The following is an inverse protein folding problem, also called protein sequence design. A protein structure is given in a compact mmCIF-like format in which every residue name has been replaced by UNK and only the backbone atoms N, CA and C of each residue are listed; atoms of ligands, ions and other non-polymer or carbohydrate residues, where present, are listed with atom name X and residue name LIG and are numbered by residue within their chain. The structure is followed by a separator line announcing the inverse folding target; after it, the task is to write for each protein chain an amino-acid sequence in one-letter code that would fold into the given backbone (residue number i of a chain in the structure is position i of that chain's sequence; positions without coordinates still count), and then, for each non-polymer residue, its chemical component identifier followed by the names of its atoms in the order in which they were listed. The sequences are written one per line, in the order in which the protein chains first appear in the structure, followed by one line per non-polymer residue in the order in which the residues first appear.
data_IF_111575536299
#
_entry.id   IF_111575536299
#
_cell.length_a   1.000
_cell.length_b   1.000
_cell.length_c   1.000
_cell.angle_alpha   90.00
_cell.angle_beta   90.00
_cell.angle_gamma   90.00
#
_symmetry.space_group_name_H-M   'P 1'
#
loop_
_entity.id
_entity.type
_entity.pdbx_description
1 polymer ?
#
# COMPACT_ATOMS: atom_id res chain seq x y z
N UNK A 1 -64.69 20.26 -45.56
CA UNK A 1 -63.51 19.47 -45.71
C UNK A 1 -62.49 20.18 -46.29
N UNK A 2 -61.09 20.85 -45.84
CA UNK A 2 -59.87 21.28 -46.24
C UNK A 2 -58.82 21.04 -45.64
N UNK A 3 -58.10 19.98 -46.29
CA UNK A 3 -57.00 19.65 -45.80
C UNK A 3 -56.01 20.50 -46.19
N UNK A 4 -55.31 21.76 -45.56
CA UNK A 4 -54.06 22.50 -46.05
C UNK A 4 -52.90 21.89 -45.41
N UNK A 5 -52.18 20.79 -46.65
CA UNK A 5 -50.79 20.16 -46.13
C UNK A 5 -50.15 21.57 -46.26
N UNK A 6 -49.44 21.63 -44.85
CA UNK A 6 -48.01 22.85 -44.57
C UNK A 6 -46.98 22.21 -45.24
N UNK A 7 -46.40 23.36 -45.88
CA UNK A 7 -44.86 22.81 -46.24
C UNK A 7 -44.16 22.65 -45.30
N UNK A 8 -42.79 20.97 -46.06
CA UNK A 8 -42.36 20.50 -44.93
C UNK A 8 -41.13 21.74 -44.96
N UNK A 9 -41.14 22.08 -43.38
CA UNK A 9 -39.98 22.88 -42.61
C UNK A 9 -39.15 21.98 -42.38
N UNK A 10 -37.66 21.66 -42.96
CA UNK A 10 -36.61 20.81 -42.91
C UNK A 10 -36.34 21.79 -41.72
N UNK A 11 -36.52 22.57 -41.31
CA UNK A 11 -35.66 23.66 -40.16
C UNK A 11 -36.04 22.89 -39.09
N UNK A 12 -35.17 22.01 -38.64
CA UNK A 12 -35.04 21.42 -37.23
C UNK A 12 -35.46 22.56 -35.52
N UNK A 13 -36.49 22.17 -35.43
CA UNK A 13 -37.27 23.37 -34.18
C UNK A 13 -36.69 22.55 -33.11
N UNK A 14 -35.56 23.47 -32.45
CA UNK A 14 -35.36 22.62 -30.76
C UNK A 14 -36.20 23.13 -29.66
N UNK A 15 -37.19 21.69 -29.92
CA UNK A 15 -37.90 21.27 -28.86
C UNK A 15 -37.46 21.97 -27.22
N UNK A 16 -38.16 23.08 -26.86
CA UNK A 16 -37.46 23.47 -25.70
C UNK A 16 -37.48 22.54 -24.46
N UNK A 17 -38.89 21.83 -24.30
CA UNK A 17 -39.23 20.61 -23.42
C UNK A 17 -38.32 19.67 -23.40
N UNK A 18 -38.38 18.89 -24.33
CA UNK A 18 -37.24 17.75 -24.30
C UNK A 18 -36.14 18.21 -24.27
N UNK A 19 -35.32 19.73 -24.55
CA UNK A 19 -34.15 19.42 -24.10
C UNK A 19 -34.27 19.71 -22.76
N UNK A 20 -35.41 20.57 -21.99
CA UNK A 20 -35.07 20.90 -20.15
C UNK A 20 -35.19 19.32 -19.90
N UNK A 21 -36.07 18.09 -20.22
CA UNK A 21 -35.90 16.96 -20.12
C UNK A 21 -34.78 16.04 -20.20
N UNK A 22 -33.89 16.58 -20.63
CA UNK A 22 -32.52 15.87 -21.20
C UNK A 22 -31.19 16.58 -20.69
N UNK A 23 -31.42 17.93 -20.02
CA UNK A 23 -30.91 18.65 -19.35
C UNK A 23 -31.09 17.83 -18.13
N UNK A 24 -32.41 17.77 -16.95
CA UNK A 24 -32.43 17.35 -15.74
C UNK A 24 -32.08 15.87 -16.08
N UNK A 25 -32.54 14.77 -17.21
CA UNK A 25 -31.92 13.69 -17.08
C UNK A 25 -30.51 13.65 -16.51
N UNK A 26 -29.42 14.44 -17.51
CA UNK A 26 -28.23 14.98 -17.24
C UNK A 26 -27.87 15.23 -16.06
N UNK A 27 -28.00 15.94 -15.22
CA UNK A 27 -28.19 16.35 -13.78
C UNK A 27 -28.54 15.44 -12.66
N UNK A 28 -29.59 14.67 -12.96
CA UNK A 28 -29.93 13.59 -12.03
C UNK A 28 -29.15 12.37 -12.40
N UNK A 29 -28.51 12.38 -13.45
CA UNK A 29 -27.41 11.25 -13.28
C UNK A 29 -26.13 11.29 -13.07
N UNK A 30 -26.08 12.69 -12.98
CA UNK A 30 -24.29 13.44 -12.27
C UNK A 30 -24.87 13.22 -11.33
N UNK A 31 -26.10 13.18 -10.12
CA UNK A 31 -26.23 13.65 -8.90
C UNK A 31 -26.27 12.03 -8.36
N UNK A 32 -26.58 11.04 -9.13
CA UNK A 32 -27.02 9.99 -8.72
C UNK A 32 -25.63 8.94 -8.98
N UNK A 33 -24.58 9.38 -9.58
CA UNK A 33 -23.06 9.00 -9.48
C UNK A 33 -22.08 9.38 -8.45
N UNK A 34 -22.87 11.01 -7.81
CA UNK A 34 -22.28 11.33 -7.14
C UNK A 34 -22.62 10.86 -5.29
N UNK A 35 -24.21 10.43 -5.65
CA UNK A 35 -24.85 9.46 -4.35
C UNK A 35 -24.07 8.09 -4.15
N UNK A 36 -24.15 7.54 -5.59
CA UNK A 36 -23.18 6.04 -5.61
C UNK A 36 -22.04 5.93 -5.15
N UNK A 37 -21.39 7.59 -4.84
CA UNK A 37 -19.58 7.75 -4.17
C UNK A 37 -19.86 7.77 -3.09
N UNK A 38 -20.86 7.56 -2.35
CA UNK A 38 -20.89 7.81 -1.15
C UNK A 38 -21.54 6.97 -0.39
N UNK A 39 -20.92 5.64 -0.95
CA UNK A 39 -20.86 4.10 -0.71
C UNK A 39 -20.45 3.88 0.64
N UNK A 40 -20.99 4.16 2.11
CA UNK A 40 -21.22 3.18 3.03
C UNK A 40 -19.62 3.66 3.90
N UNK A 41 -20.04 3.86 5.15
CA UNK A 41 -18.85 4.75 6.52
C UNK A 41 -18.02 3.19 6.52
N UNK A 42 -16.98 3.33 5.33
CA UNK A 42 -15.69 2.41 5.48
C UNK A 42 -15.64 2.34 6.79
N UNK A 43 -15.24 1.23 7.46
CA UNK A 43 -14.93 0.60 8.95
C UNK A 43 -13.30 0.38 8.67
N UNK A 44 -12.80 1.75 8.79
CA UNK A 44 -11.59 1.54 8.57
C UNK A 44 -10.72 0.69 9.78
N UNK A 45 -10.14 -0.33 9.11
CA UNK A 45 -9.57 -1.29 9.82
C UNK A 45 -8.63 -0.53 10.69
N UNK A 46 -8.14 -1.12 11.76
CA UNK A 46 -7.37 -0.39 12.70
C UNK A 46 -5.66 -0.86 12.38
N UNK A 47 -5.10 0.04 12.72
CA UNK A 47 -3.48 0.51 12.52
C UNK A 47 -3.07 -1.50 12.63
N UNK A 48 -2.96 -2.50 11.90
CA UNK A 48 -2.15 -3.49 11.87
C UNK A 48 -0.55 -2.91 11.02
N UNK A 49 0.45 -3.91 12.50
CA UNK A 49 1.85 -3.27 12.15
C UNK A 49 1.87 -4.27 10.97
N UNK A 50 2.95 -3.40 10.03
CA UNK A 50 3.05 -4.07 8.83
C UNK A 50 4.41 -5.63 9.05
N UNK A 51 4.04 -6.67 8.80
CA UNK A 51 4.23 -7.77 8.79
C UNK A 51 5.52 -7.97 7.66
N UNK A 52 5.97 -7.27 6.79
CA UNK A 52 7.32 -7.81 5.69
C UNK A 52 8.25 -5.66 6.11
N UNK A 53 9.25 -6.31 5.77
CA UNK A 53 10.46 -5.76 5.78
C UNK A 53 10.44 -5.24 4.41
N UNK A 54 10.38 -3.42 4.58
CA UNK A 54 10.75 -2.99 3.00
C UNK A 54 12.11 -3.20 2.92
N UNK A 55 12.42 -3.71 1.57
CA UNK A 55 13.67 -4.26 1.32
C UNK A 55 14.25 -2.95 0.37
N UNK A 56 14.94 -1.84 0.71
CA UNK A 56 15.20 -1.13 -0.08
C UNK A 56 16.91 -0.90 -0.62
N UNK A 57 17.31 -1.93 -0.16
CA UNK A 57 18.80 -2.48 -0.02
C UNK A 57 19.56 -3.03 -1.17
N UNK A 58 18.54 -3.87 -2.32
CA UNK A 58 19.00 -4.84 -3.17
C UNK A 58 18.57 -4.18 -4.09
N UNK A 59 18.90 -2.50 -4.42
CA UNK A 59 18.87 -1.59 -5.49
C UNK A 59 19.76 -0.60 -5.26
N UNK A 60 20.67 -0.67 -4.20
CA UNK A 60 21.66 -0.42 -4.30
C UNK A 60 22.93 -0.38 -4.98
N UNK A 61 23.40 0.30 -5.67
CA UNK A 61 25.20 0.03 -6.67
C UNK A 61 24.34 -0.64 -7.84
N UNK A 62 23.08 -0.59 -8.19
CA UNK A 62 22.73 -0.69 -9.52
C UNK A 62 22.66 0.18 -10.54
N UNK A 63 23.33 0.67 -11.60
CA UNK A 63 23.13 1.55 -12.67
C UNK A 63 21.96 1.07 -13.47
N UNK A 64 20.94 1.97 -13.77
CA UNK A 64 19.80 1.55 -14.55
C UNK A 64 19.93 2.99 -15.20
N UNK A 65 19.95 2.15 -17.13
CA UNK A 65 19.85 3.20 -18.20
C UNK A 65 18.39 3.85 -18.25
N UNK A 66 17.78 4.98 -17.87
CA UNK A 66 16.73 5.39 -18.15
C UNK A 66 16.33 6.52 -19.44
N UNK A 67 15.61 5.58 -20.37
CA UNK A 67 15.32 6.46 -21.45
C UNK A 67 13.57 6.96 -21.38
N UNK A 68 13.53 7.59 -22.64
CA UNK A 68 11.66 8.57 -22.28
C UNK A 68 11.45 7.53 -22.27
N UNK A 69 11.25 5.97 -22.82
CA UNK A 69 10.04 5.55 -22.87
C UNK A 69 10.20 4.24 -21.98
N UNK A 70 10.68 4.36 -21.06
CA UNK A 70 10.95 3.26 -19.78
C UNK A 70 9.49 3.87 -18.77
N UNK A 71 8.16 3.12 -18.36
CA UNK A 71 7.46 3.48 -17.33
C UNK A 71 7.63 3.76 -15.89
N UNK A 72 7.05 5.29 -15.64
CA UNK A 72 7.59 5.69 -14.25
C UNK A 72 7.97 4.93 -12.72
N UNK A 73 7.57 3.31 -13.04
CA UNK A 73 7.76 2.34 -12.64
C UNK A 73 9.36 1.69 -12.22
N UNK A 74 9.73 2.26 -13.35
CA UNK A 74 11.22 2.13 -13.65
C UNK A 74 12.29 3.00 -13.67
N UNK A 75 11.54 5.00 -13.61
CA UNK A 75 11.89 6.08 -13.82
C UNK A 75 13.09 5.95 -12.06
N UNK A 76 14.31 6.48 -12.21
CA UNK A 76 15.17 6.42 -11.33
C UNK A 76 14.36 7.15 -9.58
N UNK A 77 14.20 6.08 -9.00
CA UNK A 77 13.31 6.16 -7.85
C UNK A 77 13.25 4.83 -7.32
N UNK A 78 12.20 4.98 -6.09
CA UNK A 78 11.59 4.46 -5.69
C UNK A 78 9.58 3.96 -5.95
N UNK A 79 9.31 3.58 -6.20
CA UNK A 79 7.49 3.73 -6.95
C UNK A 79 6.82 3.36 -5.71
N UNK A 80 5.79 3.69 -5.62
CA UNK A 80 4.59 3.13 -4.55
C UNK A 80 3.52 3.09 -5.49
N UNK A 81 2.81 1.95 -5.41
CA UNK A 81 1.70 1.53 -5.80
C UNK A 81 0.41 1.80 -5.64
N UNK A 82 0.15 2.13 -4.81
CA UNK A 82 -1.19 2.88 -3.73
C UNK A 82 -1.26 4.39 -3.67
N UNK A 83 -0.11 5.03 -4.39
CA UNK A 83 -0.18 6.27 -4.45
C UNK A 83 0.27 7.17 -6.01
N UNK A 84 0.12 6.18 -6.60
CA UNK A 84 0.86 6.22 -8.24
C UNK A 84 2.18 7.55 -8.35
N UNK A 85 2.91 7.69 -7.37
CA UNK A 85 3.96 8.59 -7.33
C UNK A 85 5.51 7.91 -7.17
N UNK A 86 6.55 8.21 -7.57
CA UNK A 86 8.09 8.14 -7.79
C UNK A 86 8.51 9.02 -6.59
N UNK A 87 9.38 8.46 -5.77
CA UNK A 87 10.17 9.12 -4.64
C UNK A 87 11.52 8.87 -4.63
N UNK A 88 12.07 10.15 -4.63
CA UNK A 88 13.68 10.08 -4.94
C UNK A 88 14.28 9.28 -3.93
N UNK A 89 14.20 9.34 -2.76
CA UNK A 89 15.18 9.01 -1.72
C UNK A 89 14.37 7.62 -0.81
N UNK A 90 15.23 7.28 -0.10
CA UNK A 90 15.09 5.97 0.63
C UNK A 90 14.01 6.11 1.94
N UNK A 91 14.37 7.79 2.96
CA UNK A 91 13.79 8.13 3.62
C UNK A 91 12.45 8.58 3.28
N UNK A 92 12.75 9.46 2.41
CA UNK A 92 11.05 9.85 1.33
C UNK A 92 10.23 8.91 1.08
N UNK A 93 10.54 7.52 0.99
CA UNK A 93 9.41 6.54 0.79
C UNK A 93 9.22 6.07 1.58
N UNK A 94 9.87 5.80 2.55
CA UNK A 94 9.63 5.32 3.81
C UNK A 94 8.11 5.97 4.80
N UNK A 95 9.20 7.48 4.79
CA UNK A 95 7.86 8.49 5.00
C UNK A 95 6.70 8.28 4.41
N UNK A 96 6.99 8.25 3.07
CA UNK A 96 5.78 8.04 2.22
C UNK A 96 4.67 6.78 2.57
N UNK A 97 5.55 5.69 3.03
CA UNK A 97 4.54 4.74 2.87
C UNK A 97 3.47 4.61 4.93
N UNK A 98 4.67 5.53 5.60
CA UNK A 98 4.09 5.52 6.98
C UNK A 98 2.91 7.03 6.82
N UNK A 99 2.80 7.29 5.67
CA UNK A 99 2.17 8.88 6.02
C UNK A 99 0.43 8.86 6.08
N UNK A 100 0.38 9.85 5.76
CA UNK A 100 -1.67 9.64 6.28
C UNK A 100 -1.67 9.68 5.12
N UNK A 101 -1.18 9.98 3.69
CA UNK A 101 -1.88 9.92 2.36
C UNK A 101 -2.28 8.18 2.13
N UNK A 102 -1.02 7.62 2.41
CA UNK A 102 -1.09 6.16 1.75
C UNK A 102 -1.84 5.21 2.76
N UNK A 103 -1.77 5.81 4.23
CA UNK A 103 -2.78 5.41 4.93
C UNK A 103 -3.63 5.14 4.84
N UNK A 104 -4.68 6.62 4.35
CA UNK A 104 -5.39 6.45 3.85
C UNK A 104 -6.45 6.02 2.25
N UNK A 105 -5.45 5.83 1.43
CA UNK A 105 -5.51 4.96 0.54
C UNK A 105 -5.56 3.97 0.68
N UNK A 106 -5.23 3.19 2.01
CA UNK A 106 -5.17 1.55 2.24
C UNK A 106 -6.46 1.10 3.47
N UNK A 107 -7.17 2.35 3.50
CA UNK A 107 -8.48 1.97 4.40
C UNK A 107 -8.46 1.95 5.83
N UNK A 108 -6.75 2.33 6.46
CA UNK A 108 -6.62 2.14 7.77
C UNK A 108 -6.27 3.85 8.10
N UNK A 109 -7.16 3.60 9.58
CA UNK A 109 -7.30 5.10 10.27
C UNK A 109 -5.66 4.85 11.23
N UNK A 110 -5.00 6.06 11.72
CA UNK A 110 -3.73 6.33 11.97
C UNK A 110 -4.61 6.03 13.80
N UNK A 111 -5.83 5.61 14.08
CA UNK A 111 -6.21 5.39 15.98
C UNK A 111 -5.71 4.25 15.92
N UNK A 112 -4.61 4.10 16.60
CA UNK A 112 -4.09 2.72 17.41
C UNK A 112 -4.71 2.17 18.92
N UNK A 113 -5.27 1.58 18.94
CA UNK A 113 -5.96 0.62 20.21
C UNK A 113 -5.07 1.37 21.77
N UNK A 114 -5.54 1.30 22.95
CA UNK A 114 -5.07 1.57 23.53
C UNK A 114 -4.94 0.25 24.38
N UNK A 115 -3.09 -0.12 24.53
CA UNK A 115 -2.83 -1.42 25.03
C UNK A 115 -3.62 -1.59 26.30
N UNK A 116 -4.03 -2.92 26.23
CA UNK A 116 -4.45 -3.44 27.46
C UNK A 116 -3.79 -4.42 28.66
N UNK A 117 -3.67 -4.24 29.91
CA UNK A 117 -2.61 -5.27 31.06
C UNK A 117 -2.58 -6.79 29.89
N UNK A 118 -3.73 -7.06 29.70
CA UNK A 118 -3.90 -8.56 29.22
C UNK A 118 -3.02 -9.07 27.87
N UNK A 119 -2.39 -7.48 27.03
CA UNK A 119 -1.59 -7.62 25.42
C UNK A 119 -0.29 -7.20 25.89
N UNK A 120 -0.23 -6.70 26.89
CA UNK A 120 1.42 -6.46 27.83
C UNK A 120 1.80 -7.63 28.24
N UNK A 121 0.86 -8.38 29.37
CA UNK A 121 1.59 -10.02 29.64
C UNK A 121 2.14 -10.54 28.65
N UNK A 122 1.00 -10.98 27.25
CA UNK A 122 1.25 -11.74 26.35
C UNK A 122 2.77 -11.13 25.85
N UNK A 123 2.81 -9.82 25.51
CA UNK A 123 3.81 -9.37 25.18
C UNK A 123 5.79 -10.14 25.54
N UNK A 124 5.46 -9.53 27.09
CA UNK A 124 6.36 -9.77 27.92
C UNK A 124 6.61 -11.69 27.90
N UNK A 125 5.91 -12.63 27.79
CA UNK A 125 5.83 -14.35 27.70
C UNK A 125 6.59 -14.43 26.50
N UNK A 126 6.07 -13.23 24.69
CA UNK A 126 6.54 -13.42 23.99
C UNK A 126 8.17 -13.53 23.99
N UNK A 127 8.24 -12.27 24.15
CA UNK A 127 9.59 -11.59 24.19
C UNK A 127 10.49 -12.50 25.17
N UNK A 128 10.20 -13.03 26.53
CA UNK A 128 10.93 -13.65 27.05
C UNK A 128 11.54 -14.65 26.50
N UNK A 129 10.22 -15.57 25.79
CA UNK A 129 10.56 -17.03 24.87
C UNK A 129 11.37 -16.44 23.94
N UNK A 130 11.62 -15.54 23.12
CA UNK A 130 12.33 -15.38 22.20
C UNK A 130 14.04 -15.21 22.55
N UNK A 131 13.79 -14.35 24.08
CA UNK A 131 14.88 -14.56 24.73
C UNK A 131 15.34 -15.41 24.98
N UNK A 132 14.69 -16.93 25.76
CA UNK A 132 15.78 -17.88 26.30
C UNK A 132 15.99 -18.41 24.82
N UNK A 133 15.14 -18.61 23.37
CA UNK A 133 15.78 -18.87 22.29
C UNK A 133 17.18 -18.91 22.37
N UNK A 134 17.21 -17.71 21.88
CA UNK A 134 18.45 -16.62 21.42
C UNK A 134 19.41 -17.52 22.60
N UNK A 135 18.92 -17.46 24.22
CA UNK A 135 20.44 -17.78 24.79
C UNK A 135 20.45 -19.51 24.74
N UNK A 136 19.41 -20.33 24.46
CA UNK A 136 20.22 -21.60 24.10
C UNK A 136 20.76 -21.68 22.85
N UNK A 137 20.40 -20.74 21.60
CA UNK A 137 21.15 -20.29 20.19
C UNK A 137 22.58 -20.60 20.69
N UNK A 138 23.01 -19.65 21.43
CA UNK A 138 24.02 -18.98 21.81
C UNK A 138 24.74 -20.36 22.43
N UNK A 139 24.35 -20.99 23.50
CA UNK A 139 24.96 -21.93 24.62
C UNK A 139 25.36 -23.34 23.38
N UNK A 140 24.46 -23.41 22.35
CA UNK A 140 24.84 -25.02 21.04
C UNK A 140 25.65 -24.35 20.61
N UNK A 141 25.79 -22.81 19.76
CA UNK A 141 27.08 -21.99 19.14
C UNK A 141 28.12 -22.38 20.00
N UNK A 142 28.39 -21.82 21.38
CA UNK A 142 29.68 -22.52 21.83
C UNK A 142 30.15 -23.42 22.09
N UNK A 143 29.55 -24.47 22.35
CA UNK A 143 29.61 -25.65 22.94
C UNK A 143 30.13 -26.35 21.46
N UNK A 144 29.50 -26.15 20.25
CA UNK A 144 29.89 -26.99 18.67
C UNK A 144 31.45 -25.77 18.44
N UNK A 145 31.38 -24.62 18.55
CA UNK A 145 32.47 -23.81 18.89
C UNK A 145 33.69 -24.52 19.78
N UNK A 146 33.70 -24.83 20.60
CA UNK A 146 34.76 -26.09 21.62
C UNK A 146 35.40 -27.10 20.97
N UNK A 147 33.61 -27.58 20.82
CA UNK A 147 34.33 -29.05 20.34
C UNK A 147 35.06 -29.11 18.71
N UNK A 148 34.76 -27.97 17.86
CA UNK A 148 35.60 -27.86 16.97
C UNK A 148 36.66 -27.14 17.01
N UNK A 149 37.10 -26.48 17.95
CA UNK A 149 38.76 -26.35 18.09
C UNK A 149 39.48 -27.36 18.81
N UNK A 150 38.78 -28.09 19.26
CA UNK A 150 39.23 -29.39 20.63
C UNK A 150 39.77 -30.45 19.21
N UNK A 151 38.66 -30.67 17.99
CA UNK A 151 38.94 -31.66 17.16
C UNK A 151 40.06 -30.97 16.49
N UNK A 152 40.04 -29.61 16.18
CA UNK A 152 41.24 -29.08 14.90
C UNK A 152 42.26 -29.24 15.89
N UNK A 153 42.89 -28.91 17.27
CA UNK A 153 44.05 -28.93 17.93
C UNK A 153 44.12 -30.83 17.69
N UNK A 154 43.38 -31.12 18.10
CA UNK A 154 43.73 -33.24 18.21
C UNK A 154 44.05 -33.39 16.61
N UNK A 155 43.64 -33.05 15.68
CA UNK A 155 44.26 -32.66 14.31
C UNK A 155 45.42 -32.11 14.20
N UNK A 156 45.88 -31.16 14.63
CA UNK A 156 47.07 -30.51 14.19
C UNK A 156 48.15 -30.64 15.13
N UNK A 157 47.88 -31.69 16.42
CA UNK A 157 48.89 -31.79 17.36
C UNK A 157 49.00 -33.51 16.98
N UNK A 158 48.34 -33.98 15.49
CA UNK A 158 48.34 -35.77 15.08
C UNK A 158 49.61 -35.54 13.83
N UNK A 159 49.58 -34.44 13.23
CA UNK A 159 50.67 -34.34 11.86
C UNK A 159 51.67 -33.61 12.81
#
# INVERSE_FOLDING_TARGET
MSSSSRPEDHRRKWDRDEYEKLARKRLMDDLDDDRSKDLSPIKREMLKQRDYRVDLDSKLGKSVVITKATPSSQSGGYYCNVCDCVVKDSINFLDHINGKKHQRNLGMSMKIERSSLDQVKKRFESNKKKMEEKKKDYDLEQRLRELKEEIFLFFRKRS
#
